data_IF_680645399997
#
_entry.id   IF_680645399997
#
_cell.length_a   1.000
_cell.length_b   1.000
_cell.length_c   1.000
_cell.angle_alpha   90.00
_cell.angle_beta   90.00
_cell.angle_gamma   90.00
#
_symmetry.space_group_name_H-M   'P 1'
#
loop_
_entity.id
_entity.type
_entity.pdbx_description
1 polymer ?
#
# COMPACT_ATOMS: atom_id res chain seq x y z
N UNK A 1 -15.61 -16.80 11.88
CA UNK A 1 -14.83 -17.43 10.76
C UNK A 1 -13.20 -17.69 11.24
N UNK A 2 -13.03 -18.20 10.39
CA UNK A 2 -11.20 -18.60 10.90
C UNK A 2 -11.10 -18.67 9.07
N UNK A 3 -9.66 -17.69 8.79
CA UNK A 3 -8.88 -18.16 7.46
C UNK A 3 -7.62 -18.53 7.84
N UNK A 4 -7.12 -19.50 6.96
CA UNK A 4 -5.78 -19.81 7.89
C UNK A 4 -4.62 -19.47 5.41
N UNK A 5 -3.80 -18.69 6.17
CA UNK A 5 -2.97 -18.28 5.53
C UNK A 5 -1.43 -18.42 5.96
N UNK A 6 -0.54 -18.44 5.06
CA UNK A 6 0.75 -17.66 5.42
C UNK A 6 1.01 -16.68 5.35
N UNK A 7 1.84 -16.25 6.46
CA UNK A 7 1.92 -14.58 6.78
C UNK A 7 3.56 -14.81 6.81
N UNK A 8 4.12 -13.30 6.18
CA UNK A 8 5.50 -13.11 5.87
C UNK A 8 6.36 -12.37 6.54
N UNK A 9 7.61 -12.53 7.04
CA UNK A 9 8.22 -11.17 7.98
C UNK A 9 8.48 -10.17 6.92
N UNK A 10 8.79 -8.73 7.30
CA UNK A 10 8.54 -7.90 6.89
C UNK A 10 10.14 -7.68 7.01
N UNK A 11 10.75 -8.06 8.34
CA UNK A 11 11.86 -7.98 8.77
C UNK A 11 12.90 -8.79 8.12
N UNK A 12 12.56 -10.01 8.14
CA UNK A 12 13.55 -10.95 7.33
C UNK A 12 13.67 -11.21 5.84
N UNK A 13 12.81 -9.88 5.15
CA UNK A 13 12.98 -9.55 3.95
C UNK A 13 13.98 -7.99 3.77
N UNK A 14 14.19 -7.88 4.72
CA UNK A 14 14.43 -6.52 4.68
C UNK A 14 13.80 -5.60 3.97
N UNK A 15 12.53 -6.19 4.20
CA UNK A 15 11.56 -4.54 3.90
C UNK A 15 11.18 -3.44 4.96
N UNK A 16 10.73 -2.11 4.24
CA UNK A 16 10.70 -1.17 4.95
C UNK A 16 8.40 -1.13 4.72
N UNK A 17 8.05 -0.30 5.71
CA UNK A 17 6.87 0.09 5.74
C UNK A 17 6.38 1.49 5.89
N UNK A 18 5.10 1.91 5.38
CA UNK A 18 4.90 3.40 5.70
C UNK A 18 3.50 3.11 6.48
N UNK A 19 3.16 3.99 7.06
CA UNK A 19 1.48 4.42 7.26
C UNK A 19 1.24 5.55 6.56
N UNK A 20 0.13 5.84 5.90
CA UNK A 20 -1.15 6.96 5.05
C UNK A 20 -2.31 6.89 5.83
N UNK A 21 -2.08 8.11 6.41
CA UNK A 21 -3.38 8.54 7.26
C UNK A 21 -4.01 9.65 6.10
N UNK A 22 -4.79 9.57 5.92
CA UNK A 22 -6.27 10.51 5.07
C UNK A 22 -7.00 11.13 5.20
N UNK A 23 -7.18 11.96 5.40
CA UNK A 23 -8.48 13.28 5.32
C UNK A 23 -9.01 12.71 4.42
N UNK A 24 -10.02 12.10 3.80
CA UNK A 24 -10.93 12.07 2.66
C UNK A 24 -12.31 13.25 2.71
N UNK A 25 -13.16 13.24 1.58
CA UNK A 25 -13.70 14.28 1.50
C UNK A 25 -15.09 14.26 1.83
N UNK A 26 -15.22 12.80 1.43
CA UNK A 26 -16.60 12.61 1.29
C UNK A 26 -16.63 10.64 1.68
N UNK A 27 -17.62 10.05 1.88
CA UNK A 27 -17.56 8.63 2.30
C UNK A 27 -17.48 7.86 0.85
N UNK A 28 -18.30 8.36 -0.22
CA UNK A 28 -18.06 7.81 -1.49
C UNK A 28 -16.75 8.12 -2.41
N UNK A 29 -15.70 8.99 -2.09
CA UNK A 29 -14.17 8.82 -2.76
C UNK A 29 -13.32 7.59 -1.58
N UNK A 30 -14.24 7.71 -0.23
CA UNK A 30 -13.12 6.35 0.87
C UNK A 30 -13.60 4.88 0.23
N UNK A 31 -14.74 5.15 -0.39
CA UNK A 31 -15.34 3.68 -0.91
C UNK A 31 -14.28 3.22 -2.22
N UNK A 32 -14.21 4.15 -3.15
CA UNK A 32 -13.86 4.08 -4.04
C UNK A 32 -12.15 3.83 -3.70
N UNK A 33 -11.11 4.52 -3.13
CA UNK A 33 -10.05 4.43 -2.33
C UNK A 33 -10.07 3.04 -2.02
N UNK A 34 -10.45 2.66 -1.14
CA UNK A 34 -11.20 0.88 -0.76
C UNK A 34 -10.82 0.40 -1.82
N UNK A 35 -12.22 0.13 -3.04
CA UNK A 35 -11.99 -0.99 -3.53
C UNK A 35 -10.77 -0.74 -4.47
N UNK A 36 -10.19 0.40 -4.76
CA UNK A 36 -9.20 0.43 -5.72
C UNK A 36 -8.04 -0.38 -4.96
N UNK A 37 -7.69 -0.38 -3.53
CA UNK A 37 -6.14 -0.63 -3.11
C UNK A 37 -6.46 -1.42 -2.08
N UNK A 38 -7.47 -2.68 -1.76
CA UNK A 38 -7.60 -3.49 -0.44
C UNK A 38 -7.53 -4.65 -1.47
N UNK A 39 -6.94 -4.94 -2.91
CA UNK A 39 -6.37 -6.11 -3.28
C UNK A 39 -5.03 -5.56 -3.78
N UNK A 40 -4.73 -4.52 -2.98
CA UNK A 40 -3.08 -4.07 -3.57
C UNK A 40 -1.86 -5.22 -2.70
N UNK A 41 -0.53 -5.66 -3.57
CA UNK A 41 -0.48 -7.12 -2.61
C UNK A 41 0.81 -5.87 -1.69
N UNK A 42 1.24 -4.81 -1.85
CA UNK A 42 1.88 -4.14 -0.45
C UNK A 42 1.06 -3.26 0.49
N UNK A 43 -0.26 -3.22 0.52
CA UNK A 43 -1.28 -3.05 1.19
C UNK A 43 -1.38 -4.40 2.53
N UNK A 44 -0.96 -3.64 3.44
CA UNK A 44 -1.14 -5.04 4.68
C UNK A 44 -2.09 -4.66 5.80
N UNK A 45 -2.71 -3.24 5.52
CA UNK A 45 -3.38 -2.61 6.56
C UNK A 45 -4.28 -1.63 5.60
N UNK A 46 -5.83 -1.66 5.82
CA UNK A 46 -6.68 -0.37 5.22
C UNK A 46 -7.66 -0.83 6.36
N UNK A 47 -8.23 0.56 6.76
CA UNK A 47 -8.90 1.03 7.93
C UNK A 47 -9.26 1.88 7.64
N UNK A 48 -10.81 2.06 8.13
CA UNK A 48 -11.76 3.11 8.56
C UNK A 48 -10.90 3.67 9.90
N UNK A 49 -10.65 4.95 10.73
CA UNK A 49 -10.22 5.24 11.71
C UNK A 49 -11.86 6.40 11.86
N UNK A 50 -11.81 6.90 13.30
CA UNK A 50 -12.06 8.41 13.52
C UNK A 50 -10.69 8.83 14.20
N UNK A 51 -10.99 10.43 14.01
CA UNK A 51 -9.90 11.20 14.55
C UNK A 51 -9.67 12.61 13.39
N UNK A 52 -8.68 12.64 13.58
CA UNK A 52 -8.46 14.03 12.43
C UNK A 52 -8.41 13.25 10.51
N UNK A 53 -7.79 12.22 10.77
CA UNK A 53 -7.74 11.19 9.24
C UNK A 53 -9.06 10.34 9.57
N UNK A 54 -9.72 9.81 8.31
CA UNK A 54 -11.07 9.44 8.05
C UNK A 54 -10.38 7.78 7.93
N UNK A 55 -9.43 7.60 7.36
CA UNK A 55 -8.87 6.56 6.20
C UNK A 55 -7.04 6.23 6.84
N UNK A 56 -6.77 5.07 7.06
CA UNK A 56 -5.36 4.43 7.47
C UNK A 56 -5.01 3.46 6.48
N UNK A 57 -3.74 3.02 5.75
CA UNK A 57 -2.98 2.31 4.90
C UNK A 57 -2.05 1.83 5.89
N UNK A 58 -1.49 1.01 5.88
CA UNK A 58 -0.24 0.27 6.00
C UNK A 58 0.28 -0.50 4.74
N UNK A 59 1.29 0.16 4.36
CA UNK A 59 2.05 -0.66 3.00
C UNK A 59 3.59 -0.70 2.90
N UNK A 60 4.00 -1.93 2.28
CA UNK A 60 5.54 -2.40 2.12
C UNK A 60 6.16 -2.03 1.38
N UNK A 61 7.49 -2.18 1.36
CA UNK A 61 7.97 -1.87 -0.22
C UNK A 61 9.70 -2.39 0.14
N UNK A 62 10.07 -2.39 -0.55
CA UNK A 62 11.92 -3.52 -0.59
C UNK A 62 12.77 -2.08 -0.05
N UNK A 63 12.49 -0.81 -0.20
CA UNK A 63 13.29 0.32 -0.10
C UNK A 63 12.54 1.54 0.28
N UNK A 64 12.89 2.80 0.83
CA UNK A 64 12.53 3.79 1.47
C UNK A 64 12.20 4.50 0.34
N UNK A 65 12.50 4.45 -0.97
CA UNK A 65 12.58 5.38 -2.13
C UNK A 65 11.48 4.32 -2.85
N UNK A 66 11.55 3.18 -3.47
CA UNK A 66 10.42 2.15 -3.84
C UNK A 66 9.27 2.96 -2.61
N UNK A 67 9.25 3.10 -1.13
CA UNK A 67 7.78 3.81 -1.22
C UNK A 67 7.45 4.75 -1.69
N UNK A 68 8.78 5.83 -1.35
CA UNK A 68 8.70 7.46 -1.61
C UNK A 68 7.89 7.30 -3.55
N UNK A 69 8.30 6.53 -4.25
CA UNK A 69 7.70 6.29 -5.77
C UNK A 69 6.65 5.93 -5.89
N UNK A 70 6.29 4.98 -4.95
CA UNK A 70 4.75 4.20 -4.76
C UNK A 70 3.65 5.53 -4.55
N UNK A 71 4.18 6.59 -3.47
CA UNK A 71 2.92 7.18 -2.90
C UNK A 71 3.28 8.73 -3.76
N UNK A 72 4.11 9.21 -4.70
CA UNK A 72 4.14 9.94 -6.20
C UNK A 72 3.30 9.31 -7.31
N UNK A 73 3.32 7.77 -7.25
CA UNK A 73 2.56 7.27 -9.08
C UNK A 73 1.44 6.84 -8.55
N UNK A 74 2.04 5.44 -7.66
CA UNK A 74 0.69 4.26 -7.76
C UNK A 74 0.03 4.35 -6.12
N UNK A 75 0.63 5.36 -5.25
CA UNK A 75 -0.29 5.27 -4.21
C UNK A 75 -1.75 6.50 -3.89
N UNK A 76 -2.15 5.81 -2.98
CA UNK A 76 -3.81 6.41 -2.92
C UNK A 76 -3.41 7.95 -2.42
N UNK A 77 -2.20 8.97 -2.75
CA UNK A 77 -1.95 10.53 -1.90
C UNK A 77 -2.25 11.51 -3.10
N UNK A 78 -2.27 10.88 -5.26
CA UNK A 78 -2.90 11.84 -5.99
C UNK A 78 -4.11 11.27 -6.29
N UNK A 79 -4.97 10.77 -5.32
CA UNK A 79 -6.19 10.22 -6.00
C UNK A 79 -7.24 11.37 -5.69
N UNK A 80 -8.49 11.38 -6.19
CA UNK A 80 -9.21 12.37 -6.08
C UNK A 80 -10.39 12.53 -4.55
N UNK A 81 -10.48 13.72 -4.42
CA UNK A 81 -11.04 13.36 -2.38
C UNK A 81 -10.49 13.79 -1.70
N UNK A 82 -9.00 13.68 -1.95
CA UNK A 82 -8.13 14.44 -0.58
C UNK A 82 -7.97 15.54 -0.01
N UNK A 83 -8.29 15.81 1.30
CA UNK A 83 -8.14 17.12 1.91
C UNK A 83 -6.62 16.98 2.32
N UNK A 84 -6.11 16.05 3.16
CA UNK A 84 -4.73 15.87 3.80
C UNK A 84 -4.56 15.04 3.70
N UNK A 85 -3.59 14.05 4.14
CA UNK A 85 -2.37 13.69 3.98
C UNK A 85 -1.08 13.70 4.66
N UNK A 86 -0.32 12.37 5.71
CA UNK A 86 0.37 12.51 6.38
C UNK A 86 0.66 10.83 6.31
N UNK A 87 2.14 11.09 5.81
CA UNK A 87 2.92 9.67 5.69
C UNK A 87 3.86 9.35 6.93
N UNK A 88 4.29 8.37 7.30
CA UNK A 88 4.75 7.80 8.15
C UNK A 88 5.55 6.85 7.97
N UNK A 89 6.89 6.91 7.79
CA UNK A 89 7.34 5.80 7.42
C UNK A 89 8.62 5.39 8.61
N UNK A 90 8.51 3.98 8.90
CA UNK A 90 8.93 2.92 9.60
C UNK A 90 10.02 2.62 9.34
N UNK A 91 11.18 2.73 10.19
CA UNK A 91 12.56 1.79 10.16
C UNK A 91 12.28 0.51 10.77
N UNK A 92 11.77 -0.34 11.82
CA UNK A 92 11.69 -1.53 11.33
C UNK A 92 10.26 -2.09 12.31
N UNK A 93 9.94 -2.77 11.83
CA UNK A 93 8.83 -3.44 12.41
C UNK A 93 8.88 -4.41 13.71
N UNK A 94 8.68 -3.87 14.84
CA UNK A 94 8.55 -4.47 16.11
C UNK A 94 7.51 -5.87 16.37
N UNK A 95 6.34 -5.24 16.27
CA UNK A 95 5.18 -6.16 16.24
C UNK A 95 4.10 -5.98 15.13
N UNK A 96 3.64 -6.74 14.72
CA UNK A 96 3.63 -8.17 14.57
C UNK A 96 5.05 -8.61 13.79
N UNK A 97 5.76 -9.45 13.88
CA UNK A 97 7.00 -9.69 12.89
C UNK A 97 6.59 -10.19 11.71
N UNK A 98 5.25 -11.12 12.26
CA UNK A 98 4.67 -11.30 10.80
C UNK A 98 3.14 -10.69 10.22
N UNK A 99 3.37 -10.46 9.05
CA UNK A 99 2.08 -9.84 8.24
C UNK A 99 1.59 -10.77 6.99
N UNK A 100 0.52 -10.60 7.30
CA UNK A 100 -0.51 -11.05 6.63
C UNK A 100 -0.68 -10.78 4.72
N UNK A 101 0.46 -10.88 4.36
CA UNK A 101 0.86 -10.36 3.19
C UNK A 101 1.02 -11.59 1.40
N UNK A 102 0.35 -11.16 0.88
CA UNK A 102 0.33 -11.55 -0.58
C UNK A 102 0.72 -10.97 -1.89
N UNK A 103 2.12 -11.26 -1.84
CA UNK A 103 2.87 -10.60 -2.23
C UNK A 103 3.57 -11.26 -3.77
N UNK A 104 3.26 -12.45 -3.47
CA UNK A 104 3.72 -13.42 -4.88
C UNK A 104 2.57 -14.52 -5.38
N UNK A 105 1.25 -13.43 -5.65
CA UNK A 105 0.58 -13.70 -6.80
C UNK A 105 0.56 -13.99 -7.64
N UNK A 106 1.36 -13.55 -9.06
CA UNK A 106 1.63 -13.74 -10.38
C UNK A 106 0.30 -13.11 -11.21
N UNK A 107 -0.59 -12.26 -10.39
CA UNK A 107 -1.81 -11.81 -11.33
C UNK A 107 -1.63 -10.32 -10.80
N UNK A 108 -1.42 -9.25 -11.72
CA UNK A 108 -1.58 -8.05 -11.86
C UNK A 108 -3.31 -7.72 -11.05
N UNK A 109 -2.86 -6.60 -10.45
CA UNK A 109 -4.36 -5.88 -10.06
C UNK A 109 -4.12 -4.46 -10.71
N UNK A 110 -3.04 -4.69 -11.43
CA UNK A 110 -3.30 -2.67 -11.73
C UNK A 110 -4.71 -2.42 -12.45
N UNK A 111 -5.22 -2.85 -12.64
CA UNK A 111 -6.49 -2.30 -13.40
C UNK A 111 -7.62 -2.45 -12.46
N UNK A 112 -7.40 -1.96 -11.10
CA UNK A 112 -8.34 -1.64 -10.01
C UNK A 112 -7.79 -0.18 -9.51
N UNK A 113 -6.84 -0.35 -9.46
CA UNK A 113 -6.13 1.07 -9.34
C UNK A 113 -5.60 2.32 -10.23
N UNK A 114 -6.04 1.89 -11.44
CA UNK A 114 -5.98 2.61 -12.94
C UNK A 114 -4.18 3.05 -12.98
N UNK A 115 -3.73 2.76 -12.06
CA UNK A 115 -2.28 3.14 -12.31
C UNK A 115 -1.57 1.97 -13.29
N UNK A 116 -0.49 2.51 -14.03
CA UNK A 116 0.23 1.85 -15.12
C UNK A 116 1.25 1.51 -14.93
N UNK A 117 1.64 0.48 -14.18
CA UNK A 117 3.13 0.64 -13.07
C UNK A 117 3.89 0.09 -14.50
N UNK A 118 3.95 -0.09 -15.88
CA UNK A 118 4.57 -0.12 -16.97
C UNK A 118 5.23 0.86 -17.15
N UNK A 119 4.74 2.06 -16.55
CA UNK A 119 5.13 3.36 -17.19
C UNK A 119 5.79 3.99 -15.13
N UNK A 120 5.88 3.77 -15.00
CA UNK A 120 6.39 4.13 -13.34
C UNK A 120 7.86 4.05 -13.84
N UNK A 121 9.05 4.75 -13.33
CA UNK A 121 10.03 4.89 -13.15
C UNK A 121 10.44 3.48 -12.15
N UNK A 122 10.37 3.33 -11.26
CA UNK A 122 10.41 1.69 -10.47
C UNK A 122 10.10 0.42 -11.30
N UNK A 123 9.08 0.87 -12.13
CA UNK A 123 9.42 -0.51 -12.60
C UNK A 123 10.52 -0.36 -13.64
N UNK A 124 10.36 0.60 -14.19
CA UNK A 124 11.54 0.57 -15.73
C UNK A 124 12.73 0.39 -14.78
N UNK A 125 13.14 0.82 -13.92
CA UNK A 125 14.57 0.71 -13.15
C UNK A 125 14.91 -0.49 -12.41
N UNK A 126 13.46 -1.59 -12.59
CA UNK A 126 13.89 -2.74 -11.97
C UNK A 126 13.53 -3.01 -10.35
N UNK A 127 13.49 -1.95 -9.73
CA UNK A 127 13.22 -1.58 -8.19
C UNK A 127 11.97 -2.11 -7.63
N UNK A 128 10.93 -2.49 -8.72
CA UNK A 128 9.71 -2.99 -8.38
C UNK A 128 9.35 -3.64 -9.57
N UNK A 129 8.96 -4.68 -9.23
CA UNK A 129 8.14 -5.69 -10.14
C UNK A 129 6.34 -5.62 -10.46
N UNK A 130 5.90 -4.68 -10.23
CA UNK A 130 4.50 -4.42 -10.24
C UNK A 130 3.54 -4.83 -9.46
N UNK A 131 2.22 -4.62 -10.06
CA UNK A 131 1.72 -5.21 -8.92
C UNK A 131 0.98 -6.79 -9.13
N UNK A 132 1.91 -7.63 -9.93
CA UNK A 132 1.68 -8.86 -10.47
C UNK A 132 3.14 -9.77 -9.84
N UNK A 133 3.79 -8.85 -9.64
CA UNK A 133 5.02 -9.91 -9.04
C UNK A 133 5.86 -8.93 -8.10
N UNK A 134 5.71 -8.98 -6.93
CA UNK A 134 6.53 -8.35 -5.62
C UNK A 134 7.88 -9.94 -5.63
#
# INVERSE_FOLDING_TARGET
ILKVQGNISINGLDFYAAFILMEMRNYDEVKNIIAAYEDCPRVFLLAHVTGQYNLIFGVVGQSIDVLRRYLNFCGPTNKKGILHSAIIFTSKFLAPEFLPLNLFTGISKEHKCENICKACEAFLDGDCKGCGNF
#
